data_IF_138023430945
#
_entry.id   IF_138023430945
#
_cell.length_a   1.000
_cell.length_b   1.000
_cell.length_c   1.000
_cell.angle_alpha   90.00
_cell.angle_beta   90.00
_cell.angle_gamma   90.00
#
_symmetry.space_group_name_H-M   'P 1'
#
loop_
_entity.id
_entity.type
_entity.pdbx_description
1 polymer ?
#
# COMPACT_ATOMS: atom_id res chain seq x y z
N UNK A 1 -11.09 10.13 4.61
CA UNK A 1 -11.43 9.33 4.10
C UNK A 1 -10.83 8.08 5.03
N UNK A 2 -11.19 7.12 5.75
CA UNK A 2 -10.67 5.98 6.43
C UNK A 2 -11.19 4.92 5.45
N UNK A 3 -10.66 4.35 4.37
CA UNK A 3 -10.39 3.55 3.74
C UNK A 3 -10.02 2.07 4.42
N UNK A 4 -11.18 1.43 3.39
CA UNK A 4 -11.06 -0.27 3.67
C UNK A 4 -10.96 -0.93 2.48
N UNK A 5 -10.22 -0.40 1.09
CA UNK A 5 -10.22 -0.90 0.09
C UNK A 5 -8.42 -0.02 -0.33
N UNK A 6 -7.92 -1.01 -0.63
CA UNK A 6 -6.72 -0.76 -0.79
C UNK A 6 -6.39 0.47 -1.98
N UNK A 7 -7.21 0.37 -3.09
CA UNK A 7 -7.17 0.83 -4.28
C UNK A 7 -7.49 2.12 -3.84
N UNK A 8 -8.15 2.90 -2.70
CA UNK A 8 -8.73 3.85 -2.16
C UNK A 8 -6.81 4.82 -1.62
N UNK A 9 -6.55 3.95 -0.97
CA UNK A 9 -5.26 4.29 -0.63
C UNK A 9 -4.00 4.45 -1.53
N UNK A 10 -4.11 3.94 -2.58
CA UNK A 10 -3.10 3.71 -3.42
C UNK A 10 -3.27 5.11 -4.60
N UNK A 11 -3.78 5.99 -4.47
CA UNK A 11 -5.07 7.13 -5.52
C UNK A 11 -4.83 8.34 -4.09
N UNK A 12 -4.75 8.26 -3.13
CA UNK A 12 -4.41 9.00 -2.00
C UNK A 12 -3.51 10.68 -2.57
N UNK A 13 -3.64 11.57 -2.51
CA UNK A 13 -3.29 12.63 -3.20
C UNK A 13 -2.12 12.79 -1.57
N UNK A 14 -2.75 12.10 -0.37
CA UNK A 14 -1.75 12.42 0.66
C UNK A 14 -1.94 11.37 1.83
N UNK A 15 -0.93 10.49 1.99
CA UNK A 15 -0.69 9.66 3.06
C UNK A 15 0.05 9.95 4.31
N UNK A 16 -0.32 9.53 5.97
CA UNK A 16 -0.49 10.08 7.02
C UNK A 16 0.17 8.58 7.74
N UNK A 17 1.16 8.05 7.95
CA UNK A 17 1.27 6.78 8.66
C UNK A 17 1.89 7.67 10.33
N UNK A 18 0.92 7.04 11.19
CA UNK A 18 1.14 7.32 12.42
C UNK A 18 1.64 5.99 13.64
N UNK A 19 2.01 6.39 14.15
CA UNK A 19 3.27 5.41 15.35
C UNK A 19 3.24 6.14 16.01
N UNK A 20 3.35 5.46 17.09
CA UNK A 20 3.33 5.67 18.67
C UNK A 20 2.64 7.11 19.22
N UNK A 21 1.45 7.36 18.17
CA UNK A 21 0.46 8.78 18.20
C UNK A 21 1.04 10.07 18.05
N UNK A 22 2.37 9.86 17.32
CA UNK A 22 2.59 10.48 15.98
C UNK A 22 2.73 10.56 14.33
N UNK A 23 2.66 11.41 13.99
CA UNK A 23 3.00 11.22 12.64
C UNK A 23 4.78 10.88 12.37
N UNK A 24 4.96 9.53 11.85
CA UNK A 24 5.65 8.88 11.55
C UNK A 24 5.98 9.38 10.23
N UNK A 25 5.53 9.27 8.98
CA UNK A 25 5.87 9.29 7.60
C UNK A 25 4.44 10.60 7.16
N UNK A 26 4.55 10.98 6.35
CA UNK A 26 3.56 12.15 5.40
C UNK A 26 4.39 11.84 3.76
N UNK A 27 2.98 11.52 3.00
CA UNK A 27 3.17 11.86 1.28
C UNK A 27 2.21 10.83 0.63
N UNK A 28 3.07 10.81 -1.05
CA UNK A 28 1.73 10.17 -1.52
C UNK A 28 2.38 8.80 -1.49
N UNK A 29 1.55 8.24 -1.93
CA UNK A 29 2.20 6.20 -2.29
C UNK A 29 3.24 6.23 -2.92
N UNK A 30 3.59 6.42 -3.88
CA UNK A 30 5.04 6.70 -4.96
C UNK A 30 5.70 6.79 -3.52
N UNK A 31 5.96 7.94 -3.36
CA UNK A 31 7.11 8.72 -2.74
C UNK A 31 7.39 7.55 -1.01
N UNK A 32 6.20 7.42 -0.47
CA UNK A 32 6.53 6.65 0.54
C UNK A 32 6.81 5.31 0.67
N UNK A 33 6.44 4.14 -0.56
CA UNK A 33 6.92 3.30 -1.36
C UNK A 33 8.65 3.19 -1.63
N UNK A 34 9.19 4.20 -1.91
CA UNK A 34 10.32 4.61 -2.61
C UNK A 34 11.03 5.05 -1.34
N UNK A 35 10.69 5.72 -0.52
CA UNK A 35 11.17 5.80 1.13
C UNK A 35 11.87 4.44 2.04
N UNK A 36 10.90 3.65 1.64
CA UNK A 36 11.16 1.54 2.31
C UNK A 36 11.27 2.07 3.90
N UNK A 37 10.00 2.74 4.17
CA UNK A 37 9.75 3.25 5.49
C UNK A 37 8.49 2.05 6.28
N UNK A 38 7.78 2.75 7.12
CA UNK A 38 6.63 1.75 7.85
C UNK A 38 5.76 1.65 6.83
N UNK A 39 5.15 2.91 6.12
CA UNK A 39 4.71 2.68 5.11
C UNK A 39 4.55 1.49 4.19
N UNK A 40 5.61 1.37 3.24
CA UNK A 40 6.05 0.09 3.34
C UNK A 40 5.73 -1.51 3.61
N UNK A 41 6.40 -1.39 4.30
CA UNK A 41 6.60 -2.91 5.48
C UNK A 41 5.21 -3.19 5.64
N UNK A 42 4.27 -1.97 5.99
CA UNK A 42 3.08 -2.68 6.24
C UNK A 42 2.06 -2.50 4.68
N UNK A 43 2.07 -2.02 3.76
CA UNK A 43 1.98 -2.27 2.51
C UNK A 43 1.94 -3.62 2.12
N UNK A 44 3.71 -4.16 2.30
CA UNK A 44 3.84 -5.99 1.71
C UNK A 44 3.29 -6.65 2.78
N UNK A 45 2.74 -6.08 3.86
CA UNK A 45 2.06 -7.26 5.00
C UNK A 45 0.99 -7.53 4.21
N UNK A 46 0.25 -6.35 3.75
CA UNK A 46 -0.92 -5.98 3.05
C UNK A 46 -1.16 -6.54 2.21
N UNK A 47 0.16 -6.64 1.17
CA UNK A 47 -0.04 -7.56 0.09
C UNK A 47 -0.16 -8.77 0.37
N UNK A 48 0.56 -9.28 0.89
CA UNK A 48 1.11 -10.83 1.24
C UNK A 48 -0.07 -11.28 1.79
N UNK A 49 -0.68 -10.86 2.39
CA UNK A 49 -2.02 -11.39 2.68
C UNK A 49 -3.49 -11.23 2.20
N UNK A 50 -3.56 -10.58 0.90
CA UNK A 50 -4.62 -10.73 -0.06
C UNK A 50 -3.61 -10.93 -1.49
N UNK A 51 -2.63 -11.47 -1.49
CA UNK A 51 -2.50 -12.57 -2.72
C UNK A 51 -3.11 -13.76 -2.22
N UNK A 52 -4.40 -13.64 -2.36
CA UNK A 52 -5.03 -15.37 -2.50
C UNK A 52 -5.83 -15.47 -3.43
N UNK A 53 -6.17 -14.19 -4.35
CA UNK A 53 -7.18 -14.41 -5.32
C UNK A 53 -6.45 -13.27 -6.82
N UNK A 54 -5.38 -13.55 -6.64
CA UNK A 54 -4.57 -12.62 -8.13
C UNK A 54 -3.40 -13.84 -8.93
N UNK A 55 -4.24 -15.11 -8.81
CA UNK A 55 -3.47 -15.81 -10.00
C UNK A 55 -4.68 -15.46 -11.22
N UNK A 56 -5.22 -14.20 -11.61
CA UNK A 56 -4.71 -14.14 -13.20
C UNK A 56 -3.98 -14.69 -14.05
N UNK A 57 -4.32 -16.16 -14.50
CA UNK A 57 -3.60 -16.95 -15.23
C UNK A 57 -4.16 -15.99 -16.60
N UNK A 58 -3.27 -15.20 -16.95
CA UNK A 58 -3.43 -14.54 -17.94
C UNK A 58 -2.31 -15.24 -19.46
N UNK A 59 -3.40 -16.83 -19.59
CA UNK A 59 -2.69 -17.11 -20.95
C UNK A 59 -2.70 -16.11 -21.85
N UNK A 60 -1.38 -16.02 -22.29
CA UNK A 60 -0.84 -15.78 -24.16
C UNK A 60 0.11 -15.77 -24.15
N UNK A 61 0.43 -17.28 -24.77
CA UNK A 61 -0.08 -17.92 -25.92
C UNK A 61 0.98 -17.17 -26.82
N UNK A 62 1.91 -18.16 -27.40
CA UNK A 62 2.19 -18.55 -28.46
C UNK A 62 2.65 -17.01 -29.78
#
# INVERSE_FOLDING_TARGET
MIAHRLNTIEHANQILVISDGKIAEKGKHKDLIVADGIYKRLFDIYKKTNIWQMDIEGSENE
#
